data_IF_420297673343
#
_entry.id   IF_420297673343
#
_cell.length_a   1.000
_cell.length_b   1.000
_cell.length_c   1.000
_cell.angle_alpha   90.00
_cell.angle_beta   90.00
_cell.angle_gamma   90.00
#
_symmetry.space_group_name_H-M   'P 1'
#
loop_
_entity.id
_entity.type
_entity.pdbx_description
1 polymer ?
#
# COMPACT_ATOMS: atom_id res chain seq x y z
N UNK A 1 -10.57 -10.53 -11.52
CA UNK A 1 -10.25 -9.48 -12.80
C UNK A 1 -10.88 -8.35 -12.02
N UNK A 2 -9.88 -6.82 -12.66
CA UNK A 2 -10.36 -5.91 -12.92
C UNK A 2 -11.54 -5.56 -13.67
N UNK A 3 -13.06 -4.27 -13.41
CA UNK A 3 -13.63 -4.25 -14.03
C UNK A 3 -12.98 -3.23 -15.29
N UNK A 4 -13.67 -3.09 -16.04
CA UNK A 4 -13.25 -2.40 -17.33
C UNK A 4 -14.02 -1.22 -17.61
N UNK A 5 -15.12 -1.16 -17.35
CA UNK A 5 -16.32 0.06 -16.78
C UNK A 5 -16.62 0.36 -15.74
N UNK A 6 -16.29 1.52 -14.70
CA UNK A 6 -16.32 2.18 -14.13
C UNK A 6 -17.24 3.22 -14.33
N UNK A 7 -18.25 3.38 -15.15
CA UNK A 7 -19.27 4.58 -15.34
C UNK A 7 -20.62 3.92 -15.42
N UNK A 8 -21.12 2.84 -14.72
CA UNK A 8 -22.08 2.28 -14.52
C UNK A 8 -23.02 1.99 -13.78
N UNK A 9 -22.47 2.32 -12.60
CA UNK A 9 -23.85 2.44 -11.38
C UNK A 9 -22.40 3.48 -10.23
N UNK A 10 -23.53 3.66 -9.26
CA UNK A 10 -22.66 4.46 -8.35
C UNK A 10 -21.46 4.05 -7.74
N UNK A 11 -21.39 3.08 -7.46
CA UNK A 11 -20.29 2.42 -6.48
C UNK A 11 -18.51 2.14 -7.06
N UNK A 12 -18.84 2.15 -8.32
CA UNK A 12 -17.69 2.14 -9.17
C UNK A 12 -16.41 2.36 -8.84
N UNK A 13 -16.26 3.77 -8.59
CA UNK A 13 -15.01 4.57 -8.17
C UNK A 13 -14.62 4.21 -6.76
N UNK A 14 -15.62 3.73 -5.90
CA UNK A 14 -14.93 3.49 -4.80
C UNK A 14 -14.23 1.75 -4.93
N UNK A 15 -15.06 0.71 -6.00
CA UNK A 15 -14.57 -0.42 -6.49
C UNK A 15 -13.07 -0.50 -7.41
N UNK A 16 -13.19 0.78 -8.25
CA UNK A 16 -11.31 1.04 -8.85
C UNK A 16 -10.23 1.14 -8.02
N UNK A 17 -11.08 2.22 -6.75
CA UNK A 17 -9.85 2.19 -5.48
C UNK A 17 -9.20 1.48 -5.00
N UNK A 18 -10.17 0.17 -4.25
CA UNK A 18 -10.30 -1.02 -3.94
C UNK A 18 -9.15 -1.72 -4.20
N UNK A 19 -9.59 -1.66 -5.91
CA UNK A 19 -8.62 -2.66 -6.46
C UNK A 19 -7.11 -2.69 -6.65
N UNK A 20 -6.97 -1.46 -6.30
CA UNK A 20 -6.12 -0.98 -6.64
C UNK A 20 -5.20 -0.89 -5.06
N UNK A 21 -5.34 -0.24 -3.78
CA UNK A 21 -5.11 -0.04 -2.80
C UNK A 21 -5.42 -1.06 -1.92
N UNK A 22 -6.45 -2.20 -2.13
CA UNK A 22 -7.28 -3.51 -1.51
C UNK A 22 -6.39 -4.28 -1.08
N UNK A 23 -6.56 -5.21 -0.43
CA UNK A 23 -6.37 -6.66 0.05
C UNK A 23 -5.68 -5.76 1.73
N UNK A 24 -4.92 -6.90 1.83
CA UNK A 24 -3.92 -6.99 3.71
C UNK A 24 -3.10 -5.90 3.48
N UNK A 25 -2.01 -5.57 2.38
CA UNK A 25 -0.78 -5.29 2.50
C UNK A 25 -0.72 -4.17 1.50
N UNK A 26 -1.20 -3.91 0.43
CA UNK A 26 -1.18 -3.17 -0.86
C UNK A 26 -1.06 -1.39 0.33
N UNK A 27 -2.39 -1.35 1.00
CA UNK A 27 -2.35 0.13 1.73
C UNK A 27 -1.09 0.11 2.34
N UNK A 28 -0.72 -0.59 2.78
CA UNK A 28 0.24 -0.45 4.14
C UNK A 28 2.07 -0.15 3.74
N UNK A 29 2.25 -1.11 2.44
CA UNK A 29 3.26 -0.74 1.22
C UNK A 29 3.47 0.79 1.10
N UNK A 30 1.95 1.24 0.65
CA UNK A 30 2.08 2.42 0.16
C UNK A 30 2.44 3.96 1.69
N UNK A 31 1.46 3.52 2.45
CA UNK A 31 2.18 4.22 3.59
C UNK A 31 2.80 3.99 4.16
N UNK A 32 3.91 3.52 3.92
CA UNK A 32 5.70 3.97 4.29
C UNK A 32 6.29 3.93 3.22
N UNK A 33 5.84 3.68 2.02
CA UNK A 33 6.84 4.28 0.71
C UNK A 33 6.41 6.09 0.55
N UNK A 34 5.26 6.62 1.29
CA UNK A 34 4.93 8.03 0.83
C UNK A 34 6.04 8.47 2.21
N UNK A 35 6.87 7.87 3.16
CA UNK A 35 7.39 8.62 4.01
C UNK A 35 8.81 8.39 3.09
N UNK A 36 9.12 7.61 2.89
CA UNK A 36 10.40 7.93 2.18
C UNK A 36 10.51 6.44 1.09
N UNK A 37 11.65 6.81 0.33
CA UNK A 37 12.71 5.09 -0.39
C UNK A 37 12.62 4.26 0.41
N UNK A 38 12.07 2.85 0.19
CA UNK A 38 12.75 2.02 1.08
C UNK A 38 13.46 0.88 0.12
N UNK A 39 14.00 -0.38 0.95
CA UNK A 39 14.57 -1.20 -0.10
C UNK A 39 13.83 -2.25 0.19
N UNK A 40 13.72 -3.38 -0.38
CA UNK A 40 12.99 -4.90 0.18
C UNK A 40 13.26 -4.99 1.65
N UNK A 41 14.31 -4.86 1.87
CA UNK A 41 14.52 -5.55 2.96
C UNK A 41 14.62 -4.35 4.60
N UNK A 42 14.22 -3.51 3.92
CA UNK A 42 13.81 -2.04 4.93
C UNK A 42 12.07 -2.23 5.11
N UNK A 43 11.38 -3.00 3.95
CA UNK A 43 10.16 -3.11 4.34
C UNK A 43 9.96 -4.63 4.69
N UNK A 44 10.22 -5.06 4.67
CA UNK A 44 10.26 -6.63 5.22
C UNK A 44 10.43 -6.30 6.90
N UNK A 45 11.10 -5.77 7.27
CA UNK A 45 11.73 -5.24 8.73
C UNK A 45 10.13 -4.03 9.41
N UNK A 46 9.30 -3.36 8.22
CA UNK A 46 8.61 -2.72 8.98
C UNK A 46 7.18 -3.41 9.03
N UNK A 47 7.06 -5.24 7.86
CA UNK A 47 5.96 -5.56 7.63
C UNK A 47 6.35 -7.03 8.20
N UNK A 48 6.71 -7.33 9.49
CA UNK A 48 7.02 -8.84 9.72
C UNK A 48 6.23 -9.69 9.05
N UNK A 49 5.05 -9.51 9.48
CA UNK A 49 4.12 -10.47 9.31
C UNK A 49 3.70 -10.78 7.57
N UNK A 50 4.25 -10.29 6.81
CA UNK A 50 4.04 -10.97 5.48
C UNK A 50 5.50 -11.34 5.03
N UNK A 51 5.22 -12.50 4.36
CA UNK A 51 5.84 -13.26 3.83
C UNK A 51 6.90 -13.01 2.46
N UNK A 52 7.87 -13.13 1.96
CA UNK A 52 8.78 -12.72 0.96
C UNK A 52 7.81 -12.76 -0.17
N UNK A 53 7.31 -13.84 -0.82
CA UNK A 53 6.83 -14.39 -1.78
C UNK A 53 5.43 -13.18 -1.62
N UNK A 54 4.96 -13.03 -0.84
CA UNK A 54 3.71 -12.18 -0.69
C UNK A 54 4.13 -10.38 -0.33
N UNK A 55 4.79 -9.88 -0.41
CA UNK A 55 5.25 -9.10 -0.69
C UNK A 55 5.79 -8.78 -2.09
N UNK A 56 6.92 -9.59 -2.90
CA UNK A 56 7.11 -9.32 -3.78
C UNK A 56 5.84 -9.40 -5.15
N UNK A 57 5.01 -10.12 -4.94
CA UNK A 57 3.76 -10.21 -5.30
C UNK A 57 3.11 -8.80 -5.50
N UNK A 58 3.07 -8.15 -4.79
CA UNK A 58 2.17 -6.87 -3.98
C UNK A 58 3.07 -5.65 -4.63
N UNK A 59 4.04 -5.73 -4.12
CA UNK A 59 5.54 -4.76 -5.00
C UNK A 59 4.94 -4.72 -6.45
N UNK A 60 5.09 -6.31 -7.03
CA UNK A 60 5.05 -5.94 -8.62
C UNK A 60 3.35 -5.57 -9.34
N UNK A 61 2.54 -6.04 -8.29
CA UNK A 61 0.96 -5.51 -8.72
C UNK A 61 1.18 -3.78 -8.70
N UNK A 62 1.62 -3.16 -7.88
CA UNK A 62 1.81 -1.57 -7.18
C UNK A 62 2.71 -1.17 -8.41
N UNK A 63 3.53 -2.06 -9.05
CA UNK A 63 4.44 -1.27 -9.59
C UNK A 63 3.53 -1.20 -11.33
N UNK A 64 3.30 -2.17 -11.23
CA UNK A 64 2.27 -2.62 -12.52
C UNK A 64 0.92 -1.37 -12.71
N UNK A 65 0.69 -0.94 -11.74
CA UNK A 65 -0.33 0.22 -11.82
C UNK A 65 0.05 1.31 -11.47
N UNK A 66 1.75 1.46 -11.76
CA UNK A 66 2.29 2.62 -12.12
C UNK A 66 1.97 3.42 -10.46
N UNK A 67 1.90 2.92 -9.20
CA UNK A 67 1.85 3.57 -7.79
C UNK A 67 3.47 3.57 -7.52
N UNK A 68 4.39 3.06 -8.19
CA UNK A 68 5.53 2.91 -7.32
C UNK A 68 6.48 2.50 -8.74
N UNK A 69 7.98 2.99 -8.35
CA UNK A 69 8.75 3.00 -9.27
C UNK A 69 10.08 1.68 -8.42
N UNK A 70 10.45 0.83 -9.28
CA UNK A 70 11.43 0.12 -8.84
C UNK A 70 13.08 0.25 -9.60
N UNK A 71 14.06 0.73 -8.88
CA UNK A 71 15.27 1.27 -9.07
C UNK A 71 16.07 0.20 -9.19
N UNK A 72 17.01 -0.26 -10.04
CA UNK A 72 17.85 -1.41 -9.58
C UNK A 72 19.50 -0.58 -9.95
N UNK A 73 19.93 -0.51 -8.78
CA UNK A 73 21.56 -0.56 -8.99
C UNK A 73 22.41 -1.41 -9.53
N UNK A 74 23.41 -1.17 -10.07
CA UNK A 74 24.30 -2.25 -10.81
C UNK A 74 25.39 -1.82 -10.00
N UNK A 75 24.90 -2.44 -8.91
CA UNK A 75 26.28 -2.98 -7.90
C UNK A 75 26.34 -4.16 -7.31
N UNK A 76 27.39 -5.07 -6.75
CA UNK A 76 27.25 -6.15 -5.90
C UNK A 76 27.41 -6.14 -4.48
N UNK A 77 26.28 -6.91 -4.01
CA UNK A 77 25.27 -7.19 -4.13
C UNK A 77 24.07 -5.86 -4.88
N UNK A 78 23.57 -6.21 -6.18
CA UNK A 78 22.41 -5.63 -6.24
C UNK A 78 21.61 -5.05 -5.33
N UNK A 79 21.39 -3.69 -5.25
CA UNK A 79 20.83 -2.61 -5.10
C UNK A 79 19.39 -2.15 -5.38
N UNK A 80 18.08 -2.60 -4.68
CA UNK A 80 16.60 -2.49 -5.20
C UNK A 80 16.01 -1.59 -4.52
N UNK A 81 15.71 -0.20 -4.84
CA UNK A 81 15.20 1.10 -3.79
C UNK A 81 13.44 0.56 -4.94
N UNK A 82 12.49 0.94 -3.86
CA UNK A 82 11.23 0.91 -4.41
C UNK A 82 10.76 2.73 -3.66
N UNK A 83 10.13 3.55 -4.36
CA UNK A 83 9.36 4.98 -4.32
C UNK A 83 8.48 5.21 -4.93
N UNK A 84 7.25 6.16 -4.40
CA UNK A 84 6.62 6.50 -5.03
C UNK A 84 6.44 7.17 -6.75
N UNK A 85 5.67 6.62 -7.10
CA UNK A 85 5.59 7.34 -8.56
C UNK A 85 5.08 8.84 -8.57
N UNK A 86 4.80 9.95 -9.46
CA UNK A 86 3.90 10.94 -9.03
C UNK A 86 3.01 10.92 -8.94
N UNK A 87 2.12 9.56 -10.06
CA UNK A 87 1.19 9.30 -9.61
C UNK A 87 0.38 8.61 -8.71
N UNK A 88 1.53 8.08 -7.99
CA UNK A 88 1.35 7.52 -6.54
C UNK A 88 1.05 8.35 -5.28
N UNK A 89 2.02 9.79 -5.53
CA UNK A 89 1.54 10.35 -4.28
C UNK A 89 0.08 11.06 -4.69
N UNK A 90 -0.50 11.08 -5.59
CA UNK A 90 -2.40 11.09 -5.14
C UNK A 90 -2.76 11.13 -4.14
N UNK A 91 -1.94 9.64 -4.25
CA UNK A 91 -2.63 8.30 -2.66
C UNK A 91 -2.46 9.27 -2.31
N UNK A 92 -1.83 10.40 -1.37
CA UNK A 92 -1.57 11.07 -0.14
C UNK A 92 -2.46 11.23 0.83
N UNK A 93 -3.97 11.83 0.38
CA UNK A 93 -4.70 12.23 1.20
C UNK A 93 -5.49 11.09 1.48
N UNK A 94 -5.91 9.86 0.39
CA UNK A 94 -6.62 8.45 0.41
C UNK A 94 -6.00 8.21 2.04
N UNK A 95 -4.40 7.93 1.60
CA UNK A 95 -3.68 6.83 2.71
C UNK A 95 -3.67 7.14 4.48
N UNK A 96 -4.09 9.08 4.55
CA UNK A 96 -4.05 9.71 5.21
C UNK A 96 -5.09 9.53 6.24
N UNK A 97 -6.17 9.52 5.13
CA UNK A 97 -7.45 9.23 5.60
C UNK A 97 -7.69 7.92 6.30
N UNK A 98 -6.61 6.88 5.45
CA UNK A 98 -7.39 5.66 5.94
C UNK A 98 -6.41 5.62 7.40
N UNK A 99 -5.33 6.22 7.44
CA UNK A 99 -4.43 6.12 8.93
C UNK A 99 -5.42 6.53 9.58
N UNK A 100 -5.75 7.76 9.88
CA UNK A 100 -6.58 8.58 10.80
C UNK A 100 -8.14 8.21 11.08
N UNK A 101 -8.55 7.11 10.33
CA UNK A 101 -9.74 6.13 10.70
C UNK A 101 -9.70 5.27 11.72
N UNK A 102 -8.24 4.66 10.63
CA UNK A 102 -7.67 3.31 11.39
C UNK A 102 -7.73 3.13 12.99
N UNK A 103 -6.88 4.94 12.91
CA UNK A 103 -6.46 5.25 14.88
C UNK A 103 -7.60 5.10 15.62
N UNK A 104 -8.51 5.89 15.05
CA UNK A 104 -9.61 5.87 15.64
C UNK A 104 -10.26 4.83 16.16
N UNK A 105 -10.48 4.01 14.84
CA UNK A 105 -11.15 2.40 15.24
C UNK A 105 -10.14 1.76 15.99
N UNK A 106 -8.48 1.66 16.45
CA UNK A 106 -8.22 1.48 16.52
C UNK A 106 -8.25 1.43 18.59
N UNK A 107 -8.57 2.97 18.93
CA UNK A 107 -8.42 3.76 20.27
C UNK A 107 -10.26 2.57 20.62
N UNK A 108 -10.93 2.50 19.41
CA UNK A 108 -12.47 2.13 19.97
C UNK A 108 -12.35 1.10 20.41
N UNK A 109 -11.88 0.05 19.41
CA UNK A 109 -11.95 -1.41 19.98
C UNK A 109 -11.14 -1.50 20.94
N UNK A 110 -10.03 -1.14 21.51
CA UNK A 110 -9.18 -0.19 22.63
C UNK A 110 -10.29 -0.51 23.90
N UNK A 111 -10.95 0.48 23.63
CA UNK A 111 -12.09 1.17 24.59
C UNK A 111 -13.26 0.08 25.25
N UNK A 112 -13.52 -0.90 23.93
CA UNK A 112 -14.65 -1.50 24.24
C UNK A 112 -14.11 -2.74 24.67
N UNK A 113 -13.05 -3.53 24.66
CA UNK A 113 -11.89 -4.08 25.51
C UNK A 113 -12.17 -4.10 27.22
N UNK A 114 -11.81 -2.51 27.03
CA UNK A 114 -11.83 -2.07 28.72
C UNK A 114 -12.87 -2.37 29.32
N UNK A 115 -14.32 -2.03 28.93
CA UNK A 115 -15.30 -1.98 28.93
C UNK A 115 -16.32 -3.46 28.95
N UNK A 116 -15.51 -4.44 28.30
CA UNK A 116 -15.95 -5.71 28.78
C UNK A 116 -15.38 -6.50 29.96
#
# INVERSE_FOLDING_TARGET
MAHTNYNCNPGCPVEAALEVIGGKWKGVILYHLLSETMRFNELRRVMPEVTQRMLTKQLRELEADNLIARKVYPEVPPKVEYSMTEYGKTLTPVIHSLQQWGSRHLEQATQLSLDT
#
